data_IF_443892792689
#
_entry.id   IF_443892792689
#
_cell.length_a   1.000
_cell.length_b   1.000
_cell.length_c   1.000
_cell.angle_alpha   90.00
_cell.angle_beta   90.00
_cell.angle_gamma   90.00
#
_symmetry.space_group_name_H-M   'P 1'
#
loop_
_entity.id
_entity.type
_entity.pdbx_description
1 polymer ?
#
# COMPACT_ATOMS: atom_id res chain seq x y z
N UNK A 1 -62.56 -5.18 -8.47
CA UNK A 1 -63.21 -3.44 -8.69
C UNK A 1 -62.26 -2.89 -7.98
N UNK A 2 -61.67 -2.07 -8.86
CA UNK A 2 -61.34 -0.92 -9.37
C UNK A 2 -60.41 -0.30 -10.07
N UNK A 3 -59.39 -0.37 -10.34
CA UNK A 3 -58.93 0.51 -12.00
C UNK A 3 -58.88 2.40 -11.32
N UNK A 4 -57.67 2.85 -12.07
CA UNK A 4 -58.52 3.74 -13.05
C UNK A 4 -56.62 4.08 -12.73
N UNK A 5 -55.63 4.03 -14.10
CA UNK A 5 -55.83 4.71 -15.29
C UNK A 5 -54.53 6.03 -14.88
N UNK A 6 -53.46 6.19 -15.34
CA UNK A 6 -52.99 6.78 -16.81
C UNK A 6 -53.13 8.53 -16.70
N UNK A 7 -51.87 9.24 -16.28
CA UNK A 7 -51.48 10.42 -17.70
C UNK A 7 -50.18 11.07 -18.10
N UNK A 8 -50.16 10.07 -18.77
CA UNK A 8 -48.70 11.01 -19.71
C UNK A 8 -48.71 12.33 -19.55
N UNK A 9 -47.50 12.98 -20.19
CA UNK A 9 -46.83 14.21 -20.97
C UNK A 9 -46.18 15.38 -20.59
N UNK A 10 -44.99 15.70 -20.82
CA UNK A 10 -44.60 16.16 -22.56
C UNK A 10 -42.83 16.40 -22.13
N UNK A 11 -42.10 16.22 -22.62
CA UNK A 11 -41.05 16.85 -23.42
C UNK A 11 -41.42 17.85 -24.41
N UNK A 12 -40.23 19.03 -24.40
CA UNK A 12 -39.70 18.80 -25.56
C UNK A 12 -38.28 19.42 -25.85
N UNK A 13 -37.76 19.40 -26.76
CA UNK A 13 -36.68 18.69 -27.51
C UNK A 13 -35.92 20.13 -28.38
N UNK A 14 -34.84 20.36 -28.77
CA UNK A 14 -34.33 21.36 -29.73
C UNK A 14 -33.91 22.57 -28.76
N UNK A 15 -32.56 22.91 -29.26
CA UNK A 15 -32.00 23.24 -30.44
C UNK A 15 -30.85 23.47 -30.67
N UNK A 16 -29.82 23.18 -31.94
CA UNK A 16 -28.84 22.82 -32.52
C UNK A 16 -28.33 24.25 -32.72
N UNK A 17 -27.20 24.74 -32.74
CA UNK A 17 -26.66 26.05 -33.33
C UNK A 17 -25.22 25.28 -33.53
N UNK A 18 -24.77 25.62 -34.96
CA UNK A 18 -23.36 25.03 -35.74
C UNK A 18 -22.57 26.64 -35.99
N UNK A 19 -21.51 26.28 -36.12
CA UNK A 19 -20.77 27.58 -36.68
C UNK A 19 -19.16 27.72 -35.93
N UNK A 20 -18.21 26.91 -36.27
CA UNK A 20 -17.90 27.26 -38.04
C UNK A 20 -16.11 27.95 -38.02
N UNK A 21 -15.03 27.31 -38.32
CA UNK A 21 -14.20 27.95 -38.63
C UNK A 21 -13.28 29.20 -38.54
N UNK A 22 -11.90 29.27 -37.89
CA UNK A 22 -10.92 29.67 -38.95
C UNK A 22 -9.73 29.41 -38.33
N UNK A 23 -8.89 28.79 -39.29
CA UNK A 23 -7.10 29.11 -38.73
C UNK A 23 -6.48 30.25 -38.91
N UNK A 24 -5.20 30.47 -38.85
CA UNK A 24 -3.89 31.21 -38.41
C UNK A 24 -3.03 30.87 -37.72
N UNK A 25 -1.69 29.87 -38.70
CA UNK A 25 -0.89 30.19 -38.90
C UNK A 25 0.48 31.24 -38.27
N UNK A 26 1.43 29.90 -38.35
CA UNK A 26 3.02 30.17 -37.87
C UNK A 26 3.43 31.80 -37.68
N UNK A 27 4.75 31.70 -36.63
CA UNK A 27 5.79 31.77 -37.05
C UNK A 27 6.42 31.35 -36.17
N UNK A 28 8.02 30.77 -36.82
CA UNK A 28 9.03 30.35 -36.43
C UNK A 28 10.29 31.55 -36.06
N UNK A 29 11.06 31.36 -34.09
CA UNK A 29 12.33 31.61 -34.29
C UNK A 29 13.29 30.95 -33.93
N UNK A 30 14.30 30.77 -34.32
CA UNK A 30 15.44 30.06 -33.80
C UNK A 30 16.20 30.96 -32.96
N UNK A 31 16.64 30.34 -31.75
CA UNK A 31 18.51 30.87 -31.31
C UNK A 31 18.88 29.68 -30.72
N UNK A 32 20.12 29.64 -31.06
CA UNK A 32 20.87 28.84 -30.04
C UNK A 32 21.14 29.24 -28.92
N UNK A 33 22.35 28.41 -27.92
CA UNK A 33 22.66 28.98 -27.30
C UNK A 33 23.29 27.46 -25.78
N UNK A 34 23.93 27.17 -26.56
CA UNK A 34 24.52 25.64 -25.29
C UNK A 34 25.29 26.68 -24.14
N UNK A 35 24.97 25.39 -22.98
CA UNK A 35 26.12 25.39 -21.70
C UNK A 35 25.16 24.32 -21.07
N UNK A 36 26.58 23.01 -20.59
CA UNK A 36 26.55 22.21 -19.66
C UNK A 36 26.97 22.57 -18.40
N UNK A 37 25.75 22.50 -17.66
CA UNK A 37 26.45 22.62 -16.14
C UNK A 37 25.70 21.33 -15.31
N UNK A 38 26.39 20.21 -15.26
CA UNK A 38 26.01 19.16 -14.24
C UNK A 38 26.44 19.48 -12.94
N UNK A 39 24.96 19.85 -12.11
CA UNK A 39 25.07 19.87 -10.70
C UNK A 39 24.11 18.85 -10.18
N UNK A 40 25.33 17.64 -9.86
CA UNK A 40 24.55 16.53 -8.67
C UNK A 40 24.33 17.42 -7.29
N UNK A 41 23.10 17.19 -7.41
CA UNK A 41 22.23 17.43 -6.10
C UNK A 41 21.93 16.47 -5.24
N UNK A 42 23.27 16.48 -4.51
CA UNK A 42 23.17 15.80 -3.19
C UNK A 42 22.18 15.66 -2.23
N UNK A 43 21.09 14.68 -2.05
CA UNK A 43 19.70 14.75 -1.15
C UNK A 43 20.06 15.17 0.30
N UNK A 44 19.99 16.36 0.91
CA UNK A 44 20.25 16.26 1.78
C UNK A 44 18.95 16.11 2.30
N UNK A 45 19.02 14.88 3.46
CA UNK A 45 17.63 14.62 4.39
C UNK A 45 17.48 15.31 5.22
N UNK A 46 16.54 16.42 4.99
CA UNK A 46 16.29 17.30 6.35
C UNK A 46 15.07 16.57 7.11
N UNK A 47 16.07 16.70 8.86
CA UNK A 47 15.61 15.65 10.11
C UNK A 47 14.61 17.33 10.26
N UNK A 48 13.10 16.63 10.39
CA UNK A 48 12.16 17.67 11.13
C UNK A 48 12.18 17.59 12.44
N UNK A 49 12.34 18.80 13.17
CA UNK A 49 11.78 20.18 14.45
C UNK A 49 10.64 20.41 14.44
N UNK A 50 9.87 20.67 15.95
CA UNK A 50 8.97 21.25 15.77
C UNK A 50 9.83 22.44 16.12
N UNK A 51 10.11 23.03 15.63
CA UNK A 51 10.28 24.85 15.94
C UNK A 51 10.04 26.09 15.90
N UNK A 52 9.42 26.76 16.86
CA UNK A 52 8.99 28.27 15.91
C UNK A 52 10.49 28.81 16.26
N UNK A 53 10.75 29.09 14.93
CA UNK A 53 11.45 30.30 14.21
C UNK A 53 10.66 31.34 14.14
N UNK A 54 10.46 32.31 15.38
CA UNK A 54 9.94 33.88 15.15
C UNK A 54 11.49 34.45 14.33
N UNK A 55 10.89 34.87 12.93
CA UNK A 55 11.87 35.67 12.32
C UNK A 55 10.47 37.22 12.75
N UNK A 56 11.49 38.01 13.56
CA UNK A 56 11.18 39.50 13.75
C UNK A 56 11.67 40.27 12.52
N UNK A 57 10.97 40.76 11.33
CA UNK A 57 11.44 41.91 10.41
C UNK A 57 10.73 43.08 11.07
N UNK A 58 11.46 43.83 11.12
CA UNK A 58 11.04 45.25 11.43
C UNK A 58 10.75 46.00 10.68
N UNK A 59 9.57 45.64 10.15
CA UNK A 59 8.93 47.41 9.46
C UNK A 59 7.42 47.62 9.12
N UNK A 60 7.37 47.84 9.87
CA UNK A 60 5.86 48.92 10.45
C UNK A 60 4.98 49.34 8.79
N UNK A 61 4.01 48.38 9.15
CA UNK A 61 2.88 48.52 8.99
C UNK A 61 1.72 47.23 9.16
N UNK A 62 0.77 47.73 9.84
CA UNK A 62 -0.59 46.97 10.22
C UNK A 62 -1.19 46.05 9.37
N UNK A 63 -0.97 44.72 9.13
CA UNK A 63 -2.23 43.68 8.51
C UNK A 63 -1.23 42.72 9.46
N UNK A 64 -2.03 41.97 10.05
CA UNK A 64 -2.25 40.71 11.00
C UNK A 64 -0.87 39.78 10.26
N UNK A 65 0.03 39.97 10.51
CA UNK A 65 0.89 38.77 10.02
C UNK A 65 0.32 37.26 10.58
N UNK A 66 -0.51 36.60 9.60
CA UNK A 66 -0.31 35.09 9.48
C UNK A 66 0.93 34.27 9.55
N UNK A 67 1.37 34.48 10.88
CA UNK A 67 2.64 33.69 10.74
C UNK A 67 2.47 31.88 10.39
N UNK A 68 2.92 31.33 9.19
CA UNK A 68 2.98 30.63 9.06
C UNK A 68 3.60 29.50 9.61
N UNK A 69 3.19 28.40 10.50
CA UNK A 69 3.77 27.82 11.16
C UNK A 69 3.86 26.69 10.60
N UNK A 70 4.93 26.43 10.00
CA UNK A 70 6.06 25.44 9.04
C UNK A 70 5.99 24.00 9.87
N UNK A 71 5.58 22.87 9.44
CA UNK A 71 5.53 21.83 9.75
C UNK A 71 6.43 21.42 9.40
N UNK A 72 7.52 21.32 10.22
CA UNK A 72 8.68 20.13 10.10
C UNK A 72 8.10 18.88 10.60
N UNK A 73 8.95 17.75 9.43
CA UNK A 73 8.34 16.42 9.72
C UNK A 73 9.57 15.78 10.12
N UNK A 74 9.74 15.04 11.15
CA UNK A 74 10.98 14.24 11.87
C UNK A 74 10.64 12.77 11.52
N UNK A 75 11.92 12.24 10.88
CA UNK A 75 11.64 10.70 10.16
C UNK A 75 11.83 9.81 11.82
N UNK A 76 11.65 8.88 11.58
CA UNK A 76 11.27 7.57 12.35
C UNK A 76 12.79 7.65 13.55
N UNK A 77 13.84 7.62 11.76
CA UNK A 77 15.14 7.80 12.95
C UNK A 77 16.19 9.16 13.50
N UNK A 78 14.91 9.69 13.33
CA UNK A 78 15.50 11.42 14.29
C UNK A 78 14.97 11.41 15.72
N UNK A 79 14.23 10.71 15.59
CA UNK A 79 12.94 10.70 16.80
C UNK A 79 13.92 10.34 18.33
N UNK A 80 14.23 11.38 18.80
CA UNK A 80 14.50 11.03 19.92
C UNK A 80 13.58 10.56 21.35
N UNK A 81 14.57 9.87 21.98
CA UNK A 81 13.36 9.50 23.57
C UNK A 81 12.67 10.59 24.22
N UNK A 82 11.85 10.34 24.94
CA UNK A 82 10.68 11.13 25.57
C UNK A 82 11.93 11.61 27.21
N UNK A 83 11.46 12.90 27.39
CA UNK A 83 12.39 13.03 28.45
C UNK A 83 11.69 12.55 30.18
N UNK A 84 10.73 12.84 29.94
CA UNK A 84 9.66 12.36 31.14
C UNK A 84 8.71 11.24 30.70
N UNK A 85 8.79 9.92 30.56
CA UNK A 85 8.28 9.17 30.34
C UNK A 85 6.81 9.39 31.08
N UNK A 86 6.54 9.12 32.39
CA UNK A 86 5.66 8.92 33.21
C UNK A 86 4.52 10.50 32.96
N UNK A 87 5.14 11.94 32.93
CA UNK A 87 4.19 12.85 32.18
C UNK A 87 3.20 12.43 30.59
N UNK A 88 4.50 12.29 29.65
CA UNK A 88 3.80 11.88 28.71
C UNK A 88 3.02 11.12 28.18
N UNK A 89 3.21 10.56 29.05
CA UNK A 89 1.89 8.64 28.91
C UNK A 89 0.55 9.51 29.47
N UNK A 90 0.40 10.01 30.69
CA UNK A 90 -0.53 10.57 31.42
C UNK A 90 -1.29 11.79 30.56
N UNK A 91 -0.08 12.17 29.56
CA UNK A 91 -0.75 13.07 28.50
C UNK A 91 -1.09 12.70 27.35
N UNK A 92 -0.78 11.37 26.66
CA UNK A 92 -0.72 11.30 25.87
C UNK A 92 -2.60 11.25 24.83
N UNK A 93 -3.17 10.43 25.39
CA UNK A 93 -4.67 10.47 25.13
C UNK A 93 -5.40 12.00 25.48
N UNK A 94 -4.85 12.78 25.93
CA UNK A 94 -5.29 13.50 26.10
C UNK A 94 -5.51 15.13 24.86
N UNK A 95 -3.89 14.88 24.81
CA UNK A 95 -3.20 15.73 23.73
C UNK A 95 -3.63 14.74 22.37
N UNK A 96 -3.61 13.75 22.51
CA UNK A 96 -4.25 13.05 20.88
C UNK A 96 -5.57 13.60 20.47
N UNK A 97 -6.83 13.94 21.37
CA UNK A 97 -8.05 14.20 21.81
C UNK A 97 -7.87 15.91 21.84
N UNK A 98 -6.77 16.57 21.14
CA UNK A 98 -6.96 18.16 21.95
C UNK A 98 -7.60 18.26 20.36
N UNK A 99 -8.29 19.47 20.65
CA UNK A 99 -8.60 20.81 19.34
C UNK A 99 -7.63 21.47 19.38
N UNK A 100 -6.68 21.82 19.28
CA UNK A 100 -5.10 22.40 19.02
C UNK A 100 -4.36 21.24 18.40
N UNK A 101 -4.21 21.62 16.80
CA UNK A 101 -3.43 20.99 16.10
C UNK A 101 -2.00 20.69 16.08
N UNK A 102 -1.50 21.52 17.04
CA UNK A 102 -0.14 21.47 17.39
C UNK A 102 0.31 20.55 18.33
N UNK A 103 -0.42 20.42 19.31
CA UNK A 103 -0.55 19.38 20.44
C UNK A 103 -1.20 17.85 19.76
N UNK A 104 -1.89 18.13 18.91
CA UNK A 104 -1.94 16.62 18.13
C UNK A 104 -1.09 15.60 17.39
N UNK A 105 -0.13 16.83 16.84
CA UNK A 105 1.28 16.35 15.88
C UNK A 105 1.80 16.15 16.97
N UNK A 106 2.36 16.46 18.41
CA UNK A 106 3.38 16.50 19.50
C UNK A 106 2.86 15.30 19.75
N UNK A 107 1.73 14.86 20.51
CA UNK A 107 1.24 13.31 21.10
C UNK A 107 1.35 12.76 20.20
N UNK A 108 0.79 12.31 18.39
CA UNK A 108 1.48 11.76 17.68
C UNK A 108 3.27 11.59 17.63
N UNK A 109 3.50 12.00 17.96
CA UNK A 109 5.23 11.83 17.60
C UNK A 109 5.76 11.36 19.36
N UNK A 110 4.82 11.47 20.00
CA UNK A 110 5.27 10.71 21.61
C UNK A 110 4.37 9.35 21.34
N UNK A 111 3.40 9.00 20.52
CA UNK A 111 3.02 7.63 20.31
C UNK A 111 4.48 6.77 19.28
N UNK A 112 4.91 7.58 18.52
CA UNK A 112 5.75 7.40 18.12
C UNK A 112 7.13 7.08 18.81
N UNK A 113 7.50 7.90 19.89
CA UNK A 113 8.68 7.49 20.53
C UNK A 113 8.23 6.47 21.33
N UNK A 114 7.21 6.65 22.08
CA UNK A 114 6.64 4.93 22.38
C UNK A 114 6.81 4.10 22.01
N UNK A 115 6.39 4.38 20.93
CA UNK A 115 6.28 2.60 19.95
C UNK A 115 8.06 2.65 19.35
N UNK A 116 8.82 3.25 19.21
CA UNK A 116 10.72 2.73 18.92
C UNK A 116 11.52 2.50 20.52
N UNK A 117 10.74 3.09 21.80
CA UNK A 117 11.54 2.95 22.80
C UNK A 117 11.35 2.56 23.81
N UNK A 118 9.59 2.30 23.64
CA UNK A 118 8.99 2.22 25.06
C UNK A 118 7.67 1.47 24.56
N UNK A 119 8.06 0.28 23.78
CA UNK A 119 6.24 -0.01 23.26
C UNK A 119 5.98 -0.68 24.15
N UNK A 120 5.71 -1.19 25.40
CA UNK A 120 5.34 -1.82 25.89
C UNK A 120 4.22 -0.97 27.01
N UNK A 121 5.09 0.19 27.42
CA UNK A 121 4.10 1.44 28.14
C UNK A 121 2.28 1.93 27.74
N UNK A 122 2.56 1.25 26.43
CA UNK A 122 1.11 1.70 25.22
C UNK A 122 0.42 0.80 24.67
N UNK A 123 1.04 -0.57 25.34
CA UNK A 123 0.03 -2.01 25.27
C UNK A 123 -1.51 -1.84 25.74
N UNK A 124 -1.27 -1.61 26.76
CA UNK A 124 -2.49 -1.38 27.32
C UNK A 124 -3.51 -0.53 26.90
N UNK A 125 -3.56 0.38 26.38
CA UNK A 125 -4.09 1.61 26.16
C UNK A 125 -4.17 1.83 24.22
N UNK A 126 -3.45 0.65 23.48
CA UNK A 126 -3.05 0.50 22.54
C UNK A 126 -4.54 1.04 21.47
N UNK A 127 -5.84 0.06 21.91
CA UNK A 127 -6.93 0.48 20.99
C UNK A 127 -7.22 1.73 21.14
N UNK A 128 -7.06 2.42 22.41
CA UNK A 128 -7.26 3.99 22.24
C UNK A 128 -6.32 4.59 21.42
N UNK A 129 -5.37 4.78 21.62
CA UNK A 129 -4.41 5.15 20.69
C UNK A 129 -4.66 4.85 19.19
N UNK A 130 -4.98 3.85 18.51
CA UNK A 130 -5.08 3.41 17.46
C UNK A 130 -6.49 4.50 16.84
N UNK A 131 -7.54 4.30 17.95
CA UNK A 131 -8.47 4.97 17.63
C UNK A 131 -8.50 6.44 17.17
N UNK A 132 -8.07 7.03 18.29
CA UNK A 132 -7.48 8.58 17.91
C UNK A 132 -6.45 8.97 16.76
N UNK A 133 -5.57 7.75 16.70
CA UNK A 133 -4.56 7.76 15.16
C UNK A 133 -5.46 7.64 13.86
N UNK A 134 -6.23 7.11 14.33
CA UNK A 134 -7.98 6.73 12.43
C UNK A 134 -8.55 8.16 12.69
N UNK A 135 -8.59 8.82 13.95
CA UNK A 135 -9.19 9.95 13.84
C UNK A 135 -8.52 10.96 12.80
N UNK A 136 -7.23 11.07 13.08
CA UNK A 136 -6.26 12.12 13.34
C UNK A 136 -5.60 11.96 11.43
N UNK A 137 -5.90 10.42 11.31
CA UNK A 137 -5.78 10.17 9.31
C UNK A 137 -7.04 10.96 9.19
N UNK A 138 -8.01 10.95 9.55
CA UNK A 138 -9.18 11.80 8.58
C UNK A 138 -9.08 13.64 8.63
N UNK A 139 -8.20 13.77 9.39
CA UNK A 139 -8.13 15.26 9.40
C UNK A 139 -7.74 16.08 8.42
N UNK A 140 -8.45 16.76 8.04
CA UNK A 140 -8.12 17.90 6.98
C UNK A 140 -6.96 18.82 6.98
N UNK A 141 -6.43 18.70 8.20
CA UNK A 141 -4.67 19.23 7.74
C UNK A 141 -3.91 18.41 7.51
N UNK A 142 -3.27 18.71 6.85
CA UNK A 142 -2.34 17.66 6.06
C UNK A 142 -1.37 17.56 7.28
N UNK A 143 -0.93 18.33 8.05
CA UNK A 143 0.24 18.36 8.70
C UNK A 143 -0.30 17.44 10.00
N UNK A 144 -1.03 17.06 10.41
CA UNK A 144 -1.91 16.14 11.04
C UNK A 144 -2.08 14.84 10.67
N UNK A 145 -2.77 14.87 9.18
CA UNK A 145 -2.86 13.74 8.57
C UNK A 145 -1.63 12.76 8.24
N UNK A 146 -0.60 13.90 8.07
CA UNK A 146 0.79 13.10 7.17
C UNK A 146 1.58 12.57 9.09
N UNK A 147 1.65 13.09 9.74
CA UNK A 147 2.42 12.75 11.36
C UNK A 147 1.40 11.46 11.51
N UNK A 148 0.10 11.73 11.25
CA UNK A 148 -0.66 10.45 11.94
C UNK A 148 -0.57 8.82 10.73
N UNK A 149 0.11 9.15 9.61
CA UNK A 149 0.41 8.21 8.70
C UNK A 149 1.92 7.70 8.91
N UNK A 150 2.68 8.44 9.03
CA UNK A 150 4.30 8.38 10.28
C UNK A 150 4.18 7.98 11.55
N UNK A 151 3.19 8.07 12.01
CA UNK A 151 2.42 7.19 13.71
C UNK A 151 2.28 5.42 13.21
N UNK A 152 1.59 5.53 11.97
CA UNK A 152 0.78 4.18 11.89
C UNK A 152 2.21 2.85 11.08
N UNK A 153 3.26 3.46 10.40
CA UNK A 153 4.16 2.90 10.35
C UNK A 153 5.07 2.81 11.85
N UNK A 154 4.96 3.40 12.33
CA UNK A 154 5.89 2.86 13.16
C UNK A 154 5.12 2.45 14.26
N UNK A 155 4.26 2.11 14.63
CA UNK A 155 2.62 0.99 15.41
C UNK A 155 2.96 -0.54 14.23
N UNK A 156 2.98 0.12 13.26
CA UNK A 156 3.20 -1.66 12.52
C UNK A 156 4.26 -2.10 12.87
N UNK A 157 5.69 -1.62 12.86
CA UNK A 157 6.77 -2.17 13.23
C UNK A 157 7.04 -2.49 14.75
N UNK A 158 5.94 -1.35 15.53
CA UNK A 158 6.31 -2.19 16.58
C UNK A 158 5.73 -3.12 17.65
N UNK A 159 4.39 -3.11 17.03
CA UNK A 159 3.56 -4.41 17.21
C UNK A 159 3.12 -5.27 16.58
N UNK A 160 3.62 -5.42 15.34
CA UNK A 160 3.74 -6.19 14.20
C UNK A 160 1.97 -7.04 14.21
N UNK A 161 2.14 -8.41 14.73
CA UNK A 161 0.95 -9.43 14.82
C UNK A 161 -0.09 -8.81 15.76
N UNK A 162 0.11 -7.89 17.14
CA UNK A 162 -0.22 -7.50 18.03
C UNK A 162 -1.23 -6.44 17.66
N UNK A 163 -1.10 -6.02 16.48
CA UNK A 163 -2.55 -4.73 15.67
C UNK A 163 -3.30 -5.59 14.81
N UNK A 164 -3.43 -6.87 14.70
CA UNK A 164 -4.04 -7.12 13.62
C UNK A 164 -5.63 -7.19 13.84
N UNK A 165 -6.09 -7.10 15.02
CA UNK A 165 -7.78 -6.77 15.76
C UNK A 165 -7.95 -5.32 15.21
N UNK A 166 -7.22 -4.46 15.36
CA UNK A 166 -6.98 -3.19 15.40
C UNK A 166 -7.09 -2.45 13.97
N UNK A 167 -6.05 -3.35 12.99
CA UNK A 167 -5.96 -3.15 11.24
C UNK A 167 -6.78 -2.67 10.74
N UNK A 168 -8.33 -3.03 10.95
CA UNK A 168 -8.80 -2.79 9.93
C UNK A 168 -9.40 -1.14 9.30
N UNK A 169 -9.96 -0.10 10.89
CA UNK A 169 -9.64 1.01 10.27
C UNK A 169 -8.40 1.64 10.15
N UNK A 170 -7.09 1.46 10.28
CA UNK A 170 -6.00 2.37 9.71
C UNK A 170 -5.91 1.65 8.03
N UNK A 171 -5.97 0.68 7.71
CA UNK A 171 -5.71 -0.04 6.71
C UNK A 171 -6.65 0.63 5.84
N UNK A 172 -8.01 0.83 5.98
CA UNK A 172 -9.02 1.60 5.24
C UNK A 172 -8.09 3.17 4.76
N UNK A 173 -7.99 3.42 6.18
CA UNK A 173 -7.50 5.11 5.65
C UNK A 173 -6.38 5.74 5.30
N UNK A 174 -5.64 4.49 5.38
CA UNK A 174 -4.03 4.18 4.61
C UNK A 174 -3.85 4.23 3.24
N UNK A 175 -4.98 3.09 2.66
CA UNK A 175 -5.42 3.15 0.91
C UNK A 175 -6.25 4.15 0.39
N UNK A 176 -7.38 4.45 1.37
CA UNK A 176 -7.58 5.94 1.20
C UNK A 176 -6.38 7.15 0.91
N UNK A 177 -5.91 7.15 1.76
CA UNK A 177 -4.67 8.32 1.71
C UNK A 177 -3.52 7.98 0.38
N UNK A 178 -2.79 6.69 0.28
CA UNK A 178 -2.30 6.26 -0.90
C UNK A 178 -2.92 6.39 -1.93
N UNK A 179 -4.18 6.86 -2.02
CA UNK A 179 -4.54 7.01 -3.49
C UNK A 179 -5.54 8.32 -4.45
N UNK A 180 -4.88 9.40 -2.69
CA UNK A 180 -5.15 10.46 -3.12
C UNK A 180 -4.26 11.55 -4.19
N UNK A 181 -4.37 12.49 -4.47
CA UNK A 181 -3.87 13.54 -5.32
C UNK A 181 -2.39 14.56 -4.65
N UNK A 182 -2.59 14.71 -3.61
CA UNK A 182 -1.79 15.36 -2.84
C UNK A 182 -0.35 14.28 -2.59
N UNK A 183 0.60 14.57 -3.10
CA UNK A 183 1.46 13.96 -3.63
C UNK A 183 2.16 13.39 -2.33
N UNK A 184 2.79 14.08 -1.21
CA UNK A 184 3.35 14.01 0.12
C UNK A 184 2.35 13.33 0.93
N UNK A 185 1.16 12.98 0.96
CA UNK A 185 0.28 12.42 1.75
C UNK A 185 0.47 11.06 0.98
N UNK A 186 0.42 10.96 -0.33
CA UNK A 186 0.16 9.66 -1.20
C UNK A 186 1.19 9.00 -0.63
N UNK A 187 2.60 9.66 -0.69
CA UNK A 187 4.18 9.09 -0.83
C UNK A 187 4.29 8.52 0.83
N UNK A 188 3.58 9.33 1.94
CA UNK A 188 3.26 9.12 3.38
C UNK A 188 2.63 7.37 3.48
N UNK A 189 2.16 7.41 2.74
CA UNK A 189 0.56 6.46 3.27
C UNK A 189 1.33 5.25 2.25
N UNK A 190 1.87 5.48 1.12
CA UNK A 190 2.63 4.45 0.30
C UNK A 190 3.74 3.58 1.22
N UNK A 191 4.63 4.45 2.36
CA UNK A 191 5.63 4.17 3.18
C UNK A 191 4.96 3.22 3.92
N UNK A 192 4.24 3.79 4.81
CA UNK A 192 3.26 3.40 6.10
C UNK A 192 2.69 2.01 5.24
N UNK A 193 2.14 1.95 4.02
CA UNK A 193 1.90 0.58 3.55
C UNK A 193 2.71 -0.77 3.36
N UNK A 194 4.21 -0.20 3.35
CA UNK A 194 5.43 -0.53 2.89
C UNK A 194 5.88 -1.77 4.42
N UNK A 195 5.41 -0.23 5.36
CA UNK A 195 5.99 -1.09 6.80
C UNK A 195 5.42 -2.10 7.14
N UNK A 196 3.64 -1.70 6.66
CA UNK A 196 2.60 -2.85 7.17
C UNK A 196 2.87 -4.06 6.66
N UNK A 197 3.04 -4.34 5.07
CA UNK A 197 3.72 -5.52 4.65
C UNK A 197 5.07 -5.72 4.61
N UNK A 198 5.91 -5.28 5.49
CA UNK A 198 7.35 -5.90 6.13
C UNK A 198 7.26 -6.58 7.09
N UNK A 199 6.32 -5.65 8.20
CA UNK A 199 6.17 -6.36 10.16
C UNK A 199 5.25 -6.79 9.84
N UNK A 200 3.72 -6.97 9.47
CA UNK A 200 2.57 -7.86 9.99
C UNK A 200 3.07 -9.38 8.86
N UNK A 201 2.44 -10.44 9.73
CA UNK A 201 2.46 -11.71 8.75
C UNK A 201 1.91 -12.01 8.11
N UNK A 202 2.18 -12.67 6.47
CA UNK A 202 0.91 -12.60 5.82
C UNK A 202 -0.22 -13.30 5.62
N UNK A 203 0.08 -14.30 6.44
CA UNK A 203 -0.99 -15.23 6.83
C UNK A 203 -2.01 -14.47 7.40
N UNK A 204 -1.90 -13.36 8.21
CA UNK A 204 -2.72 -12.21 8.95
C UNK A 204 -3.43 -11.42 8.08
N UNK A 205 -2.35 -10.94 7.44
CA UNK A 205 -2.49 -9.60 6.57
C UNK A 205 -3.39 -9.97 5.20
N UNK A 206 -3.72 -11.01 4.56
CA UNK A 206 -3.80 -11.18 3.25
C UNK A 206 -5.42 -11.31 3.33
N UNK A 207 -6.06 -11.90 4.33
CA UNK A 207 -7.34 -12.00 4.27
C UNK A 207 -7.82 -10.76 4.38
N UNK A 208 -7.40 -9.32 5.22
CA UNK A 208 -7.76 -8.12 5.74
C UNK A 208 -7.66 -7.45 4.30
N UNK A 209 -6.58 -7.62 3.39
CA UNK A 209 -6.42 -6.82 2.37
C UNK A 209 -7.34 -7.61 1.13
N UNK A 210 -7.84 -8.86 0.57
CA UNK A 210 -8.71 -9.45 0.23
C UNK A 210 -9.84 -8.31 -0.40
N UNK A 211 -10.81 -7.74 0.35
CA UNK A 211 -11.63 -7.34 0.08
C UNK A 211 -11.34 -5.95 -0.57
N UNK A 212 -10.07 -5.60 -0.61
CA UNK A 212 -9.85 -4.63 -1.15
C UNK A 212 -9.68 -4.23 -2.83
N UNK A 213 -8.87 -5.50 -3.55
CA UNK A 213 -8.62 -5.94 -4.47
C UNK A 213 -10.19 -5.78 -5.47
N UNK A 214 -11.53 -5.75 -4.80
CA UNK A 214 -12.60 -6.21 -5.66
C UNK A 214 -13.54 -4.35 -5.63
N UNK A 215 -12.99 -3.56 -4.71
CA UNK A 215 -13.12 -2.12 -4.51
C UNK A 215 -13.43 -1.37 -5.64
N UNK A 216 -14.30 -0.86 -6.08
CA UNK A 216 -14.96 0.55 -6.69
C UNK A 216 -13.83 1.23 -7.41
N UNK A 217 -12.59 1.63 -6.63
CA UNK A 217 -11.98 2.51 -6.71
C UNK A 217 -10.65 1.73 -7.42
N UNK A 218 -10.19 2.14 -8.66
CA UNK A 218 -9.31 1.44 -9.17
C UNK A 218 -7.64 1.35 -8.36
N UNK A 219 -7.75 3.15 -7.47
CA UNK A 219 -6.73 2.92 -7.28
C UNK A 219 -6.84 2.56 -5.79
N UNK A 220 -7.06 2.19 -5.16
CA UNK A 220 -7.72 1.42 -3.97
C UNK A 220 -7.48 0.20 -4.25
N UNK A 221 -7.80 -0.65 -5.69
CA UNK A 221 -7.03 -2.14 -6.06
C UNK A 221 -6.24 -2.02 -5.98
N UNK A 222 -5.41 -0.97 -6.75
CA UNK A 222 -4.14 -1.29 -7.05
C UNK A 222 -2.92 -1.14 -5.57
N UNK A 223 -3.53 -0.49 -4.80
CA UNK A 223 -2.53 -0.73 -3.54
C UNK A 223 -3.10 -1.33 -2.86
N UNK A 224 -4.08 -2.37 -2.84
CA UNK A 224 -4.18 -3.81 -1.95
C UNK A 224 -3.56 -4.52 -2.89
N UNK A 225 -3.59 -4.33 -4.48
CA UNK A 225 -2.98 -5.56 -5.12
C UNK A 225 -1.45 -5.74 -4.97
N UNK A 226 -0.60 -4.41 -4.81
CA UNK A 226 0.95 -3.96 -4.37
C UNK A 226 1.08 -4.77 -3.10
N UNK A 227 0.17 -4.60 -2.08
CA UNK A 227 0.63 -5.05 -0.89
C UNK A 227 0.29 -6.83 -0.64
N UNK A 228 -0.81 -7.23 -1.53
CA UNK A 228 -0.73 -8.58 -1.74
C UNK A 228 0.90 -9.27 -2.31
N UNK A 229 0.80 -8.56 -3.31
CA UNK A 229 2.30 -8.83 -3.83
C UNK A 229 3.33 -8.86 -3.19
N UNK A 230 3.34 -7.92 -2.36
CA UNK A 230 4.37 -7.65 -1.49
C UNK A 230 4.86 -8.34 -0.66
N UNK A 231 3.37 -9.03 -0.14
CA UNK A 231 3.68 -9.90 1.51
C UNK A 231 3.39 -11.48 1.12
N UNK A 232 2.70 -11.81 -0.28
CA UNK A 232 2.95 -13.36 -1.05
C UNK A 232 4.61 -13.90 -0.57
N UNK A 233 5.78 -13.08 -1.01
CA UNK A 233 6.76 -13.92 -1.18
C UNK A 233 7.41 -14.64 0.46
N UNK A 234 6.82 -13.62 1.41
CA UNK A 234 7.05 -13.51 2.79
C UNK A 234 6.56 -15.04 3.73
N UNK A 235 5.69 -15.65 2.55
CA UNK A 235 4.64 -16.39 2.90
C UNK A 235 5.91 -17.95 2.80
N UNK A 236 6.80 -17.64 2.01
CA UNK A 236 7.81 -18.80 1.53
C UNK A 236 6.67 -20.20 0.90
N UNK A 237 7.49 -21.25 0.44
CA UNK A 237 6.50 -22.28 -0.49
C UNK A 237 5.30 -22.95 0.69
N UNK A 238 5.92 -23.30 1.47
CA UNK A 238 4.91 -23.71 2.66
C UNK A 238 3.90 -22.77 3.05
N UNK A 239 4.01 -21.85 3.87
CA UNK A 239 3.08 -20.97 3.24
C UNK A 239 2.14 -20.24 2.23
N UNK A 240 2.57 -20.55 1.20
CA UNK A 240 2.12 -20.12 -0.10
C UNK A 240 0.52 -21.36 -0.40
N UNK A 241 1.23 -22.95 0.20
CA UNK A 241 0.49 -24.01 -0.32
C UNK A 241 -0.93 -24.25 1.18
N UNK A 242 -0.57 -23.46 1.92
CA UNK A 242 -1.43 -23.56 3.40
C UNK A 242 -2.43 -22.27 3.60
N UNK A 243 -2.34 -21.30 2.82
CA UNK A 243 -2.82 -20.45 2.53
C UNK A 243 -3.65 -20.55 1.32
N UNK A 244 -3.57 -21.30 0.55
CA UNK A 244 -4.27 -21.87 -1.16
C UNK A 244 -3.48 -21.29 -1.87
N UNK A 245 -2.91 -21.91 -2.84
CA UNK A 245 -2.36 -21.14 -4.19
C UNK A 245 -3.35 -21.00 -5.07
N UNK A 246 -4.40 -22.09 -5.21
CA UNK A 246 -5.50 -21.67 -5.63
C UNK A 246 -6.63 -20.79 -5.41
N UNK A 247 -6.25 -19.81 -4.17
CA UNK A 247 -6.89 -18.50 -4.06
C UNK A 247 -6.16 -17.63 -4.53
N UNK A 248 -4.49 -17.55 -4.00
CA UNK A 248 -4.15 -16.79 -4.44
C UNK A 248 -3.73 -16.32 -6.28
N UNK A 249 -3.72 -17.42 -7.12
CA UNK A 249 -3.69 -17.17 -8.60
C UNK A 249 -5.16 -16.53 -8.92
N UNK A 250 -6.66 -16.65 -8.57
CA UNK A 250 -7.67 -16.07 -8.55
C UNK A 250 -7.29 -15.11 -8.45
N UNK A 251 -6.99 -14.53 -7.59
CA UNK A 251 -6.20 -13.01 -6.87
C UNK A 251 -5.45 -12.73 -8.61
N UNK A 252 -4.85 -12.69 -8.66
CA UNK A 252 -3.46 -12.22 -9.47
C UNK A 252 -4.14 -12.07 -10.70
N UNK A 253 -4.50 -13.18 -11.52
CA UNK A 253 -5.70 -13.83 -12.71
C UNK A 253 -6.80 -12.38 -12.75
N UNK A 254 -7.24 -11.88 -11.55
CA UNK A 254 -8.46 -10.67 -11.60
C UNK A 254 -7.82 -9.47 -11.42
N UNK A 255 -6.34 -9.68 -11.40
CA UNK A 255 -6.01 -8.23 -11.30
C UNK A 255 -5.41 -7.81 -12.55
N UNK A 256 -4.71 -8.55 -13.36
CA UNK A 256 -3.88 -8.72 -14.73
C UNK A 256 -4.99 -7.89 -15.99
N UNK A 257 -6.37 -7.61 -15.32
CA UNK A 257 -7.18 -6.78 -16.65
C UNK A 257 -7.37 -5.95 -15.75
N UNK A 258 -7.07 -5.60 -14.95
CA UNK A 258 -6.94 -3.85 -13.81
C UNK A 258 -7.37 -2.48 -14.62
N UNK A 259 -7.72 -1.41 -14.88
CA UNK A 259 -7.81 -0.54 -15.38
C UNK A 259 -6.44 0.23 -15.03
N UNK A 260 -5.78 0.49 -13.99
CA UNK A 260 -4.58 0.62 -13.75
C UNK A 260 -3.19 -0.40 -13.81
N UNK A 261 -2.54 0.39 -14.63
CA UNK A 261 -1.37 -0.48 -14.72
C UNK A 261 -0.43 -0.67 -13.36
N UNK A 262 -0.59 -0.05 -12.58
CA UNK A 262 0.33 -1.25 -11.10
C UNK A 262 -0.27 -2.05 -10.21
N UNK A 263 -1.78 -2.08 -11.02
CA UNK A 263 -2.56 -3.15 -10.29
C UNK A 263 -2.32 -4.91 -10.97
N UNK A 264 -1.98 -4.26 -12.37
CA UNK A 264 -1.25 -5.52 -13.80
C UNK A 264 -0.13 -6.10 -13.55
N UNK A 265 0.73 -4.97 -12.68
CA UNK A 265 2.34 -4.81 -12.83
C UNK A 265 2.46 -6.12 -11.57
N UNK A 266 1.68 -5.68 -10.15
CA UNK A 266 1.87 -6.33 -8.94
C UNK A 266 1.01 -7.61 -9.67
N UNK A 267 -0.02 -7.73 -10.00
CA UNK A 267 -0.50 -9.23 -10.51
C UNK A 267 0.31 -10.12 -11.12
N UNK A 268 1.31 -9.44 -12.36
CA UNK A 268 2.47 -10.24 -12.92
C UNK A 268 3.19 -10.99 -11.88
N UNK A 269 3.84 -9.67 -10.88
CA UNK A 269 4.91 -9.81 -10.00
C UNK A 269 4.47 -11.32 -9.03
N UNK A 270 3.34 -11.28 -8.29
CA UNK A 270 2.37 -12.28 -7.88
C UNK A 270 2.52 -13.01 -8.24
N UNK A 271 2.14 -13.98 -10.11
CA UNK A 271 1.94 -14.92 -10.71
C UNK A 271 3.05 -15.30 -10.59
N UNK A 272 3.86 -14.85 -11.12
CA UNK A 272 5.56 -15.02 -11.09
C UNK A 272 5.86 -15.48 -9.85
N UNK A 273 5.83 -15.27 -8.82
CA UNK A 273 5.68 -16.06 -7.20
C UNK A 273 5.06 -17.25 -7.45
N UNK A 274 3.99 -17.29 -7.55
CA UNK A 274 3.29 -18.73 -7.68
C UNK A 274 3.96 -19.92 -8.20
N UNK A 275 4.04 -19.31 -9.66
CA UNK A 275 4.63 -20.27 -10.64
C UNK A 275 5.67 -20.97 -10.06
N UNK A 276 6.92 -19.68 -9.31
CA UNK A 276 8.04 -20.21 -8.88
C UNK A 276 7.31 -21.86 -7.80
N UNK A 277 6.85 -21.16 -6.64
CA UNK A 277 6.48 -21.79 -5.55
C UNK A 277 5.85 -22.86 -5.79
N UNK A 278 4.61 -23.11 -6.89
CA UNK A 278 4.16 -24.40 -7.49
C UNK A 278 5.58 -25.46 -8.19
N UNK A 279 6.45 -25.12 -8.99
CA UNK A 279 7.19 -25.64 -9.09
C UNK A 279 8.42 -26.40 -8.50
N UNK A 280 8.55 -25.40 -7.59
CA UNK A 280 9.07 -25.92 -6.14
C UNK A 280 8.53 -26.97 -5.72
N UNK A 281 7.69 -26.60 -5.51
CA UNK A 281 6.55 -28.05 -4.69
C UNK A 281 6.26 -29.21 -4.95
N UNK A 282 6.71 -29.42 -6.79
CA UNK A 282 6.32 -30.57 -7.15
C UNK A 282 8.05 -31.12 -7.50
N UNK A 283 9.32 -30.91 -6.82
CA UNK A 283 10.32 -31.07 -6.77
C UNK A 283 10.31 -32.03 -5.82
N UNK A 284 10.66 -33.14 -5.85
CA UNK A 284 10.64 -33.95 -4.50
C UNK A 284 12.11 -33.70 -3.91
N UNK A 285 11.91 -33.60 -2.62
CA UNK A 285 13.03 -33.60 -1.54
C UNK A 285 13.99 -34.83 -1.47
N UNK A 286 14.71 -34.79 -2.51
CA UNK A 286 15.92 -35.87 -2.69
C UNK A 286 16.46 -35.70 -0.87
N UNK A 287 16.17 -36.13 -0.13
CA UNK A 287 16.47 -36.58 1.44
C UNK A 287 17.32 -37.62 1.25
N UNK A 288 18.46 -37.50 1.25
CA UNK A 288 19.43 -38.55 1.64
C UNK A 288 19.18 -40.00 1.73
N UNK A 289 19.49 -40.58 0.52
CA UNK A 289 19.69 -41.97 0.29
C UNK A 289 20.50 -42.64 1.39
N UNK A 290 20.44 -43.31 2.66
CA UNK A 290 21.18 -44.11 2.89
C UNK A 290 21.75 -45.24 2.12
N UNK A 291 23.18 -44.78 1.79
CA UNK A 291 23.96 -46.03 1.31
C UNK A 291 23.43 -47.34 1.52
N UNK A 292 23.49 -48.54 1.06
CA UNK A 292 23.19 -49.67 1.10
C UNK A 292 21.98 -50.99 0.94
N UNK A 293 21.37 -50.94 -0.24
CA UNK A 293 20.85 -52.37 -0.28
C UNK A 293 20.75 -53.02 -1.63
N UNK A 294 21.31 -54.33 -1.99
CA UNK A 294 21.62 -55.22 -3.32
C UNK A 294 20.01 -54.96 -4.21
N UNK A 295 20.50 -54.88 -4.96
CA UNK A 295 19.61 -55.23 -6.26
C UNK A 295 18.66 -56.87 -6.30
N UNK A 296 16.96 -56.57 -6.80
CA UNK A 296 17.06 -57.75 -7.40
C UNK A 296 15.57 -57.31 -8.46
N UNK A 297 16.40 -57.37 -9.72
CA UNK A 297 16.05 -56.94 -11.16
C UNK A 297 14.36 -57.70 -11.34
N UNK A 298 13.51 -56.77 -11.05
CA UNK A 298 12.11 -57.08 -11.49
C UNK A 298 11.62 -55.99 -11.93
N UNK A 299 11.45 -56.00 -13.71
CA UNK A 299 11.24 -54.98 -14.39
C UNK A 299 9.27 -55.19 -14.60
N UNK A 300 9.21 -54.17 -13.68
CA UNK A 300 7.75 -53.03 -13.43
C UNK A 300 8.69 -51.81 -13.26
N UNK A 301 8.06 -51.38 -14.18
CA UNK A 301 8.37 -49.78 -13.97
C UNK A 301 7.17 -49.21 -13.48
N UNK A 302 7.06 -48.73 -11.79
CA UNK A 302 5.86 -47.97 -11.54
C UNK A 302 6.06 -46.88 -12.01
N UNK A 303 4.94 -46.85 -12.62
CA UNK A 303 4.46 -45.44 -13.30
C UNK A 303 4.78 -44.25 -12.25
N UNK A 304 5.31 -43.20 -12.65
CA UNK A 304 5.82 -42.23 -12.06
C UNK A 304 4.35 -41.73 -11.80
N UNK A 305 3.89 -40.87 -11.15
CA UNK A 305 2.70 -40.45 -10.69
C UNK A 305 3.06 -39.16 -11.71
N UNK A 306 2.42 -38.67 -12.55
CA UNK A 306 2.16 -37.34 -13.60
C UNK A 306 2.46 -36.22 -13.24
N UNK A 307 3.14 -35.89 -12.69
CA UNK A 307 3.29 -34.12 -12.22
C UNK A 307 2.74 -33.41 -12.55
N UNK A 308 1.54 -32.91 -12.07
CA UNK A 308 0.41 -31.85 -12.81
C UNK A 308 0.96 -30.70 -13.18
N UNK A 309 1.23 -29.89 -14.42
CA UNK A 309 2.25 -29.10 -15.25
C UNK A 309 1.67 -28.08 -14.14
N UNK A 310 1.97 -26.48 -14.40
CA UNK A 310 1.85 -25.34 -14.37
C UNK A 310 0.68 -24.72 -14.86
N UNK A 311 0.88 -25.22 -16.40
CA UNK A 311 -0.23 -25.27 -17.13
C UNK A 311 -1.76 -26.20 -17.14
N UNK A 312 -1.48 -27.21 -16.49
CA UNK A 312 -2.66 -27.92 -16.08
C UNK A 312 -3.31 -27.43 -15.10
N UNK A 313 -2.45 -26.95 -13.88
CA UNK A 313 -3.12 -26.44 -12.71
C UNK A 313 -3.51 -25.16 -13.32
N UNK A 314 -3.34 -24.06 -13.98
CA UNK A 314 -3.80 -22.79 -14.14
C UNK A 314 -5.41 -23.13 -14.92
N UNK A 315 -5.39 -24.18 -15.79
CA UNK A 315 -6.75 -24.92 -16.60
C UNK A 315 -7.03 -25.38 -15.99
N UNK A 316 -6.89 -25.76 -14.32
CA UNK A 316 -8.05 -26.67 -13.42
C UNK A 316 -8.48 -25.58 -12.77
N UNK A 317 -7.93 -24.47 -12.52
CA UNK A 317 -8.57 -23.19 -11.47
C UNK A 317 -9.00 -22.18 -11.88
N UNK A 318 -8.86 -21.90 -12.82
CA UNK A 318 -9.29 -20.99 -13.48
C UNK A 318 -10.53 -20.80 -15.05
N UNK A 319 -11.29 -19.59 -15.48
CA UNK A 319 -11.31 -19.57 -16.63
C UNK A 319 -10.48 -19.71 -17.58
N UNK A 320 -11.24 -20.38 -18.83
CA UNK A 320 -9.55 -20.47 -20.07
C UNK A 320 -9.36 -19.17 -20.68
N UNK A 321 -9.92 -17.93 -20.46
CA UNK A 321 -9.72 -16.51 -20.46
C UNK A 321 -8.25 -16.15 -19.33
N UNK A 322 -8.99 -16.55 -18.63
CA UNK A 322 -8.26 -16.20 -17.47
C UNK A 322 -6.79 -17.09 -17.14
N UNK A 323 -6.69 -18.56 -17.57
CA UNK A 323 -5.40 -19.19 -17.94
C UNK A 323 -4.84 -18.66 -18.48
N UNK A 324 -5.20 -18.86 -19.68
CA UNK A 324 -4.12 -17.93 -21.05
C UNK A 324 -3.79 -17.01 -20.58
N UNK A 325 -4.44 -16.05 -20.06
CA UNK A 325 -3.81 -14.34 -19.93
C UNK A 325 -2.62 -14.72 -18.34
N UNK A 326 -2.77 -15.47 -17.36
CA UNK A 326 -1.77 -15.82 -16.94
C UNK A 326 -0.57 -16.97 -17.21
N UNK A 327 -1.01 -17.70 -18.19
CA UNK A 327 -0.32 -18.66 -19.35
C UNK A 327 1.08 -17.90 -19.84
N UNK A 328 0.49 -16.59 -20.52
CA UNK A 328 1.40 -15.20 -21.24
C UNK A 328 2.45 -14.55 -20.57
N UNK A 329 1.67 -14.25 -19.32
CA UNK A 329 2.62 -14.12 -18.43
C UNK A 329 4.14 -14.64 -17.75
N UNK A 330 3.40 -15.71 -17.59
CA UNK A 330 4.56 -16.91 -16.67
C UNK A 330 5.48 -17.57 -17.72
N UNK A 331 4.93 -17.54 -19.06
CA UNK A 331 5.56 -18.06 -20.33
C UNK A 331 6.44 -17.12 -20.94
N UNK A 332 6.21 -16.04 -20.92
CA UNK A 332 7.02 -14.95 -21.14
C UNK A 332 8.21 -14.52 -20.37
N UNK A 333 7.89 -14.44 -19.00
CA UNK A 333 9.39 -14.33 -18.36
C UNK A 333 10.41 -15.61 -18.62
N UNK A 334 9.70 -16.62 -18.63
CA UNK A 334 10.80 -17.97 -19.11
C UNK A 334 11.32 -17.62 -20.21
N UNK A 335 11.15 -17.03 -21.44
CA UNK A 335 11.81 -16.92 -22.56
C UNK A 335 12.37 -15.79 -22.28
N UNK A 336 12.19 -14.19 -21.34
CA UNK A 336 13.41 -13.66 -21.48
C UNK A 336 14.45 -14.00 -20.54
N UNK A 337 14.74 -15.38 -19.66
CA UNK A 337 15.39 -15.70 -18.72
C UNK A 337 15.83 -14.80 -17.31
N UNK A 338 14.53 -14.43 -16.89
CA UNK A 338 13.95 -14.06 -15.66
C UNK A 338 13.92 -14.59 -14.60
#
# INVERSE_FOLDING_TARGET
MSEIAVRDSNVPESQRINGGFSNGSMVKSQVEGVSKNTEERQRKGMAAVVGTSIKIDESDNSEAAITSIEVEYIESGDLKDVEDMDDCLKALLSGLGSKDWVTVCDALNNVRRFSIFHKEAIVNILDEVISLVVKSLKNPRSAVCKTAIMTAGDLFKAYTDSIIDLLDPLLVQLLLKSSQDKKFVCEAAESALVALTSWVSPVLLLPKLQPYITHRNPRIRAKASICISRSVPRLGSDGIEIFGIDKLIVIGASQLSDRLPESRDAARALLLELQSAYEKSQVPELTAVPEQSKVPETTDVPEQPVVASWEDFCQSKLSPLSAQAVLRVTNSAREEGL
#
